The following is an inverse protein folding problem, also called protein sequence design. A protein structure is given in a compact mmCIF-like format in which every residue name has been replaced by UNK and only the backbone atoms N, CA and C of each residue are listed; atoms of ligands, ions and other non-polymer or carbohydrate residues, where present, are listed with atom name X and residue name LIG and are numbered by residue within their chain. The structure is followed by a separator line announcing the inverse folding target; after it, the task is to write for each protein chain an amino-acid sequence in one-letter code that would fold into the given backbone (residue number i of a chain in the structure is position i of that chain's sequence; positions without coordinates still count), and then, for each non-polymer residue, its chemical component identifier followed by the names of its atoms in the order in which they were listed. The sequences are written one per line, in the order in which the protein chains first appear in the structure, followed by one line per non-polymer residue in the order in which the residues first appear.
data_IF_610043282610
#
_entry.id   IF_610043282610
#
_cell.length_a   1.000
_cell.length_b   1.000
_cell.length_c   1.000
_cell.angle_alpha   90.00
_cell.angle_beta   90.00
_cell.angle_gamma   90.00
#
_symmetry.space_group_name_H-M   'P 1'
#
loop_
_entity.id
_entity.type
_entity.pdbx_description
1 polymer ?
#
# COMPACT_ATOMS: atom_id res chain seq x y z
N UNK A 1 -7.12 8.46 6.52
CA UNK A 1 -6.48 9.25 5.03
C UNK A 1 -5.21 8.47 4.82
N UNK A 2 -5.16 8.29 3.66
CA UNK A 2 -3.39 7.90 3.45
C UNK A 2 -2.68 8.82 3.61
N UNK A 3 -1.47 8.68 3.63
CA UNK A 3 -0.18 9.81 4.38
C UNK A 3 0.12 10.15 3.20
N UNK A 4 0.04 11.16 2.75
CA UNK A 4 0.73 12.00 1.82
C UNK A 4 2.62 11.77 1.52
N UNK A 5 2.86 11.97 0.08
CA UNK A 5 4.24 11.99 0.16
C UNK A 5 4.88 13.20 0.05
N UNK A 6 6.01 13.78 1.03
CA UNK A 6 6.11 14.67 0.71
C UNK A 6 6.71 15.63 -0.88
N UNK A 7 6.04 16.91 -0.95
CA UNK A 7 6.97 17.69 -2.17
C UNK A 7 5.92 17.08 -3.68
N UNK A 8 4.78 15.88 -3.06
CA UNK A 8 3.94 15.75 -4.30
C UNK A 8 2.79 16.63 -5.28
N UNK A 9 2.76 18.02 -4.10
CA UNK A 9 2.46 18.85 -4.50
C UNK A 9 2.78 19.92 -5.98
N UNK A 10 4.22 19.84 -5.81
CA UNK A 10 4.59 20.60 -6.77
C UNK A 10 4.88 19.48 -8.23
N UNK A 11 3.78 18.10 -8.07
CA UNK A 11 4.12 17.29 -9.02
C UNK A 11 2.94 17.92 -10.81
N UNK A 12 3.10 18.26 -11.45
CA UNK A 12 2.76 18.48 -12.77
C UNK A 12 2.29 17.26 -13.38
N UNK A 13 1.05 17.15 -13.65
CA UNK A 13 0.49 16.04 -14.36
C UNK A 13 0.62 16.21 -15.72
N UNK A 14 1.27 15.37 -16.79
CA UNK A 14 1.27 15.43 -18.15
C UNK A 14 -0.17 15.56 -18.79
N UNK A 15 -0.44 16.33 -19.77
CA UNK A 15 -1.88 16.32 -19.92
C UNK A 15 -2.76 14.96 -20.69
N UNK A 16 -1.74 13.87 -21.85
CA UNK A 16 -1.96 13.02 -22.21
C UNK A 16 -2.28 11.93 -21.12
N UNK A 17 -1.36 11.93 -19.84
CA UNK A 17 -1.71 11.01 -18.63
C UNK A 17 -2.92 11.15 -18.48
N UNK A 18 -3.27 12.42 -18.13
CA UNK A 18 -4.82 12.60 -17.22
C UNK A 18 -5.71 12.59 -18.01
N UNK A 19 -6.10 12.43 -19.60
CA UNK A 19 -6.88 12.61 -20.33
C UNK A 19 -7.21 11.27 -20.23
N UNK A 20 -6.37 10.44 -20.37
CA UNK A 20 -6.44 8.82 -20.77
C UNK A 20 -7.33 8.26 -19.51
N UNK A 21 -6.31 8.92 -18.33
CA UNK A 21 -7.14 8.52 -16.38
C UNK A 21 -8.49 8.76 -16.71
N UNK A 22 -8.35 10.08 -17.40
CA UNK A 22 -9.98 10.41 -16.56
C UNK A 22 -10.99 9.62 -17.66
N UNK A 23 -10.51 9.37 -18.85
CA UNK A 23 -11.19 8.56 -19.41
C UNK A 23 -11.78 7.37 -19.17
N UNK A 24 -10.65 6.58 -18.00
CA UNK A 24 -11.14 5.13 -17.82
C UNK A 24 -11.34 5.34 -16.15
N UNK A 25 -11.05 6.07 -15.27
CA UNK A 25 -11.49 5.92 -14.09
C UNK A 25 -12.38 7.46 -13.81
N UNK A 26 -13.26 7.81 -14.81
CA UNK A 26 -14.35 8.97 -14.87
C UNK A 26 -13.94 9.57 -13.10
N UNK A 27 -15.10 9.21 -12.37
CA UNK A 27 -15.13 9.83 -11.29
C UNK A 27 -14.10 9.30 -9.59
N UNK A 28 -13.95 8.29 -10.77
CA UNK A 28 -12.36 7.33 -9.23
C UNK A 28 -11.19 8.32 -9.83
N UNK A 29 -11.28 9.28 -10.54
CA UNK A 29 -9.67 9.32 -11.33
C UNK A 29 -9.30 10.55 -10.14
N UNK A 30 -9.64 11.58 -9.17
CA UNK A 30 -9.74 11.96 -7.89
C UNK A 30 -8.66 11.06 -6.76
N UNK A 31 -9.72 9.84 -6.55
CA UNK A 31 -9.16 8.78 -5.53
C UNK A 31 -7.68 8.46 -6.24
N UNK A 32 -7.72 8.12 -7.83
CA UNK A 32 -6.44 7.14 -7.63
C UNK A 32 -5.18 8.36 -7.82
N UNK A 33 -5.42 9.62 -7.61
CA UNK A 33 -4.68 10.51 -7.83
C UNK A 33 -3.50 10.65 -6.45
N UNK A 34 -4.92 10.60 -5.27
CA UNK A 34 -4.63 10.78 -4.38
C UNK A 34 -3.92 9.41 -3.44
N UNK A 35 -4.20 8.29 -3.74
CA UNK A 35 -3.67 6.74 -3.28
C UNK A 35 -2.76 6.85 -3.95
N UNK A 36 -2.29 7.97 -5.45
CA UNK A 36 -0.68 7.22 -6.08
C UNK A 36 0.17 8.14 -5.72
N UNK A 37 -0.20 8.97 -5.11
CA UNK A 37 1.18 10.23 -4.12
C UNK A 37 1.33 9.81 -2.86
N UNK A 38 0.80 8.73 -2.09
CA UNK A 38 0.41 8.47 -0.78
C UNK A 38 1.80 7.18 -0.47
N UNK A 39 1.68 6.81 0.73
CA UNK A 39 2.69 6.08 1.26
C UNK A 39 1.74 5.19 0.96
N UNK A 40 2.51 3.86 1.00
CA UNK A 40 2.14 2.56 0.84
C UNK A 40 1.59 2.44 2.10
N UNK A 41 0.98 1.29 2.57
CA UNK A 41 0.52 0.58 4.11
C UNK A 41 1.67 -0.32 3.87
N UNK A 42 2.49 -0.17 4.95
CA UNK A 42 3.31 -1.51 5.32
C UNK A 42 3.06 -2.59 5.50
N UNK A 43 3.73 -3.14 4.71
CA UNK A 43 3.58 -4.75 4.98
C UNK A 43 4.96 -5.78 4.60
N UNK A 44 4.55 -7.00 5.15
CA UNK A 44 5.64 -7.78 5.01
C UNK A 44 5.31 -9.11 4.67
N UNK A 45 6.01 -9.89 3.90
CA UNK A 45 5.96 -11.61 3.92
C UNK A 45 6.97 -12.59 3.95
N UNK A 46 6.28 -13.46 5.02
CA UNK A 46 7.19 -14.36 6.05
C UNK A 46 8.37 -15.09 4.54
N UNK A 47 9.42 -14.88 4.76
CA UNK A 47 9.88 -16.06 3.79
C UNK A 47 10.35 -17.35 4.61
N UNK A 48 9.30 -18.13 3.99
CA UNK A 48 8.90 -19.98 4.53
C UNK A 48 10.51 -20.80 4.33
N UNK A 49 11.04 -20.18 3.93
CA UNK A 49 12.33 -21.20 3.35
C UNK A 49 13.22 -20.71 5.06
N UNK A 50 12.87 -19.91 5.48
CA UNK A 50 13.89 -19.41 6.92
C UNK A 50 12.90 -19.38 8.42
N UNK A 51 11.64 -19.91 7.95
CA UNK A 51 10.87 -20.05 9.36
C UNK A 51 9.72 -20.39 8.64
N UNK A 52 8.51 -20.34 9.80
CA UNK A 52 7.11 -20.70 9.81
C UNK A 52 6.49 -18.97 10.41
N UNK A 53 5.20 -18.76 9.43
CA UNK A 53 4.40 -17.74 9.71
C UNK A 53 3.84 -17.71 11.20
N UNK A 54 4.02 -18.38 11.83
CA UNK A 54 3.53 -18.78 13.80
C UNK A 54 4.75 -18.37 14.23
N UNK A 55 5.67 -18.95 13.59
CA UNK A 55 7.00 -18.02 14.44
C UNK A 55 6.88 -16.79 14.41
N UNK A 56 6.98 -15.87 12.94
CA UNK A 56 6.85 -14.30 13.01
C UNK A 56 6.08 -13.74 14.01
N UNK A 57 4.63 -14.24 13.57
CA UNK A 57 3.18 -13.80 14.40
C UNK A 57 4.10 -13.53 16.02
N UNK A 58 4.59 -14.66 16.53
CA UNK A 58 4.42 -14.79 17.79
C UNK A 58 5.93 -13.35 18.09
N UNK A 59 6.53 -13.50 17.34
CA UNK A 59 7.93 -12.60 17.74
C UNK A 59 7.72 -10.95 17.64
N UNK A 60 6.53 -10.67 16.60
CA UNK A 60 6.34 -9.57 16.03
C UNK A 60 4.81 -8.69 17.13
N UNK A 61 4.50 -9.80 17.98
CA UNK A 61 2.83 -9.61 18.45
C UNK A 61 3.47 -8.65 19.31
N UNK A 62 4.17 -8.65 20.04
CA UNK A 62 4.89 -7.41 21.15
C UNK A 62 5.39 -5.86 20.62
N UNK A 63 5.29 -6.12 19.16
CA UNK A 63 6.15 -4.56 18.36
C UNK A 63 4.83 -4.23 17.56
N UNK A 64 4.51 -4.91 17.28
CA UNK A 64 3.13 -4.92 15.82
C UNK A 64 2.17 -5.37 15.73
N UNK A 65 1.37 -4.59 15.24
CA UNK A 65 -0.42 -4.86 15.28
C UNK A 65 0.10 -5.94 13.43
N UNK A 66 -0.45 -7.05 13.22
CA UNK A 66 0.01 -7.89 12.37
C UNK A 66 -1.92 -8.38 11.78
N UNK A 67 -2.00 -7.28 10.75
CA UNK A 67 -3.26 -8.02 10.14
C UNK A 67 -3.32 -8.62 9.07
N UNK A 68 -3.66 -10.07 8.42
CA UNK A 68 -3.75 -10.73 7.39
C UNK A 68 -4.19 -10.54 6.19
N UNK A 69 -3.55 -10.38 5.44
CA UNK A 69 -3.33 -9.66 3.83
C UNK A 69 -4.68 -11.01 3.41
N UNK A 70 -5.89 -10.73 2.55
CA UNK A 70 -6.87 -11.73 2.44
C UNK A 70 -6.28 -12.41 1.25
N UNK A 71 -5.49 -12.05 -0.18
CA UNK A 71 -5.01 -12.86 -1.27
C UNK A 71 -3.65 -13.96 -0.40
N UNK A 72 -2.86 -13.25 0.20
CA UNK A 72 -1.42 -13.48 0.81
C UNK A 72 -1.72 -14.47 2.20
N UNK A 73 -1.52 -15.72 2.32
CA UNK A 73 -1.45 -16.66 3.66
C UNK A 73 -0.22 -16.29 3.98
N UNK A 74 1.26 -15.95 3.53
CA UNK A 74 2.15 -15.69 4.44
C UNK A 74 2.57 -13.88 4.39
N UNK A 75 1.66 -13.18 3.93
CA UNK A 75 1.61 -11.73 3.75
C UNK A 75 0.67 -11.20 5.10
N UNK A 76 1.18 -9.43 5.03
CA UNK A 76 0.56 -9.19 6.54
C UNK A 76 0.88 -7.53 6.42
N UNK A 77 -0.19 -6.99 7.34
CA UNK A 77 -0.10 -5.81 6.95
C UNK A 77 0.29 -5.85 8.23
N UNK A 78 1.51 -4.22 8.54
CA UNK A 78 1.71 -4.09 9.73
C UNK A 78 1.43 -2.38 9.84
N UNK A 79 1.00 -2.26 11.72
CA UNK A 79 0.78 -1.32 12.49
C UNK A 79 1.41 -0.98 13.44
#
# INVERSE_FOLDING_TARGET
MPETIPGTEDIEIKPGFEERYKSILGKDYNKFMEYSLSFLRRSIRVNTLKTTVQEIKKRLKDKWTLTPVPWCKEGFWIE
#
